data_IF_422458819529
#
_entry.id   IF_422458819529
#
_cell.length_a   1.000
_cell.length_b   1.000
_cell.length_c   1.000
_cell.angle_alpha   90.00
_cell.angle_beta   90.00
_cell.angle_gamma   90.00
#
_symmetry.space_group_name_H-M   'P 1'
#
loop_
_entity.id
_entity.type
_entity.pdbx_description
1 polymer ?
#
# COMPACT_ATOMS: atom_id res chain seq x y z
N UNK A 1 -4.62 16.53 12.63
CA UNK A 1 -4.78 17.38 11.23
C UNK A 1 -5.67 16.68 10.57
N UNK A 2 -7.10 17.45 10.75
CA UNK A 2 -7.70 16.63 9.47
C UNK A 2 -7.42 16.78 8.19
N UNK A 3 -7.87 15.82 7.39
CA UNK A 3 -7.48 15.75 5.69
C UNK A 3 -8.14 16.96 5.39
N UNK A 4 -7.70 17.68 4.84
CA UNK A 4 -8.40 19.21 4.67
C UNK A 4 -8.52 19.31 2.36
N UNK A 5 -7.55 19.06 2.26
CA UNK A 5 -7.59 18.63 0.99
C UNK A 5 -7.39 17.00 0.07
N UNK A 6 -7.83 16.89 -0.60
CA UNK A 6 -7.98 15.21 -1.56
C UNK A 6 -6.59 15.51 -2.35
N UNK A 7 -5.49 14.10 -1.38
CA UNK A 7 -3.99 13.77 -1.46
C UNK A 7 -3.34 14.08 -0.43
N UNK A 8 -4.18 14.85 0.66
CA UNK A 8 -3.46 15.23 2.17
C UNK A 8 -3.44 13.82 2.83
N UNK A 9 -4.31 12.88 2.40
CA UNK A 9 -4.72 11.50 3.60
C UNK A 9 -4.54 10.35 2.81
N UNK A 10 -4.07 10.55 1.06
CA UNK A 10 -3.39 8.63 1.49
C UNK A 10 -2.41 8.04 2.61
N UNK A 11 -2.49 7.13 3.17
CA UNK A 11 -2.32 6.44 3.92
C UNK A 11 -2.31 4.86 4.25
N UNK A 12 -1.39 4.28 4.60
CA UNK A 12 -1.37 2.91 4.53
C UNK A 12 -1.39 2.48 6.69
N UNK A 13 -1.88 1.41 6.23
CA UNK A 13 -2.02 1.12 7.89
C UNK A 13 -2.41 -0.56 8.18
N UNK A 14 -1.67 -0.50 9.29
CA UNK A 14 -2.00 -2.63 9.27
C UNK A 14 -1.27 -3.21 8.60
N UNK A 15 -0.10 -2.66 7.67
CA UNK A 15 0.64 -3.27 6.56
C UNK A 15 1.32 -4.62 7.28
N UNK A 16 0.97 -5.66 6.92
CA UNK A 16 2.04 -6.88 7.68
C UNK A 16 2.53 -7.45 5.92
N UNK A 17 3.18 -8.67 6.73
CA UNK A 17 4.36 -8.93 5.37
C UNK A 17 4.56 -10.50 6.08
N UNK A 18 4.16 -11.52 5.72
CA UNK A 18 4.79 -13.20 5.58
C UNK A 18 5.50 -13.30 4.96
N UNK A 19 7.40 -13.34 5.65
CA UNK A 19 8.12 -14.34 4.32
C UNK A 19 8.72 -15.74 4.87
N UNK A 20 8.29 -16.40 4.23
CA UNK A 20 8.70 -17.69 4.04
C UNK A 20 9.17 -17.97 2.67
N UNK A 21 8.93 -19.40 1.71
CA UNK A 21 9.37 -19.73 0.55
C UNK A 21 7.94 -18.88 -0.17
N UNK A 22 7.04 -18.28 0.47
CA UNK A 22 5.99 -17.07 -0.13
C UNK A 22 5.98 -16.08 0.95
N UNK A 23 6.13 -14.63 -0.37
CA UNK A 23 5.57 -13.56 0.34
C UNK A 23 4.47 -13.18 0.81
N UNK A 24 3.78 -12.83 1.19
CA UNK A 24 2.70 -12.29 1.84
C UNK A 24 2.45 -11.31 2.24
N UNK A 25 1.63 -10.44 1.45
CA UNK A 25 1.56 -8.86 1.89
C UNK A 25 -0.23 -8.27 2.25
N UNK A 26 -0.40 -7.84 2.86
CA UNK A 26 -2.05 -7.10 3.54
C UNK A 26 -1.42 -5.67 4.05
N UNK A 27 -2.19 -4.80 3.56
CA UNK A 27 -2.44 -3.56 4.08
C UNK A 27 -3.84 -2.90 4.01
N UNK A 28 -4.25 -1.82 4.61
CA UNK A 28 -5.26 -1.02 4.57
C UNK A 28 -4.70 0.02 3.75
N UNK A 29 -5.48 0.25 2.99
CA UNK A 29 -5.29 1.89 2.35
C UNK A 29 -6.25 3.07 2.51
N UNK A 30 -6.05 3.76 2.77
CA UNK A 30 -7.31 4.92 3.35
C UNK A 30 -6.67 5.95 1.90
N UNK A 31 -7.78 7.17 1.56
CA UNK A 31 -7.66 8.01 0.62
C UNK A 31 -8.93 9.13 1.63
N UNK A 32 -8.83 10.40 1.05
CA UNK A 32 -9.56 11.11 1.66
C UNK A 32 -10.95 10.88 2.11
N UNK A 33 -11.71 11.41 3.34
CA UNK A 33 -12.86 10.95 3.75
C UNK A 33 -14.24 11.33 3.43
N UNK A 34 -14.09 12.19 1.97
CA UNK A 34 -15.44 12.76 1.26
C UNK A 34 -15.83 11.72 0.13
N UNK A 35 -14.55 10.46 -0.16
CA UNK A 35 -14.70 9.36 -1.10
C UNK A 35 -15.72 8.33 -0.08
N UNK A 36 -16.81 7.70 -1.25
CA UNK A 36 -17.44 7.20 -0.74
C UNK A 36 -17.29 5.52 -0.60
N UNK A 37 -15.75 5.41 -1.00
CA UNK A 37 -15.08 4.15 -0.59
C UNK A 37 -13.65 4.33 -0.36
N UNK A 38 -13.29 5.60 0.64
CA UNK A 38 -12.23 5.94 0.85
C UNK A 38 -11.28 4.80 1.73
N UNK A 39 -11.96 3.60 1.44
CA UNK A 39 -10.95 2.55 2.54
C UNK A 39 -11.03 1.06 1.87
N UNK A 40 -9.48 0.63 1.47
CA UNK A 40 -9.68 -0.79 1.27
C UNK A 40 -8.80 -1.20 1.87
N UNK A 41 -8.66 -2.41 1.89
CA UNK A 41 -8.06 -3.92 2.06
C UNK A 41 -6.84 -4.41 0.75
N UNK A 42 -6.11 -4.18 1.00
CA UNK A 42 -5.02 -4.95 0.01
C UNK A 42 -3.90 -5.98 0.05
N UNK A 43 -4.13 -7.12 -0.72
CA UNK A 43 -3.54 -7.75 -0.16
C UNK A 43 -3.03 -8.53 -1.37
N UNK A 44 -1.77 -9.38 -1.26
CA UNK A 44 -1.29 -10.42 -2.73
C UNK A 44 -0.35 -11.13 -2.04
N UNK A 45 0.31 -12.53 -2.89
CA UNK A 45 1.24 -13.37 -2.38
C UNK A 45 2.10 -13.81 -3.70
N UNK A 46 3.42 -13.81 -3.55
CA UNK A 46 4.15 -14.13 -4.98
C UNK A 46 5.33 -15.20 -4.02
N UNK A 47 5.81 -15.91 -5.01
CA UNK A 47 7.42 -17.15 -4.40
C UNK A 47 8.37 -16.18 -4.47
N UNK A 48 9.27 -16.40 -3.46
CA UNK A 48 10.28 -15.37 -3.16
C UNK A 48 11.53 -15.74 -4.71
N UNK A 49 11.86 -16.95 -5.31
CA UNK A 49 12.28 -17.49 -6.52
C UNK A 49 12.07 -16.82 -7.87
N UNK A 50 10.74 -16.40 -7.88
CA UNK A 50 10.52 -16.62 -9.20
C UNK A 50 10.44 -15.68 -10.35
N UNK A 51 11.72 -14.65 -9.57
CA UNK A 51 11.87 -13.14 -10.46
C UNK A 51 10.55 -12.86 -10.44
N UNK A 52 9.31 -13.10 -10.35
CA UNK A 52 8.43 -12.01 -11.12
C UNK A 52 7.76 -11.14 -9.95
N UNK A 53 9.01 -10.30 -9.15
CA UNK A 53 8.33 -9.04 -8.27
C UNK A 53 7.00 -8.22 -9.15
N UNK A 54 5.71 -8.05 -8.57
CA UNK A 54 4.91 -7.01 -8.80
C UNK A 54 5.12 -5.94 -9.56
N UNK A 55 5.55 -5.83 -10.61
CA UNK A 55 5.86 -4.44 -10.94
C UNK A 55 4.76 -4.13 -11.63
N UNK A 56 3.55 -4.71 -12.09
CA UNK A 56 2.38 -4.31 -12.57
C UNK A 56 1.74 -3.68 -11.33
N UNK A 57 0.32 -3.14 -11.45
CA UNK A 57 -0.69 -2.71 -10.58
C UNK A 57 -1.34 -4.19 -10.06
N UNK A 58 -1.70 -4.31 -8.62
CA UNK A 58 -2.81 -5.22 -7.95
C UNK A 58 -3.86 -4.10 -7.65
N UNK A 59 -4.62 -4.77 -7.86
CA UNK A 59 -6.23 -4.63 -7.56
C UNK A 59 -6.45 -4.50 -6.18
N UNK A 60 -6.93 -3.92 -5.51
CA UNK A 60 -7.18 -4.33 -4.22
C UNK A 60 -8.86 -5.03 -3.80
N UNK A 61 -9.39 -5.01 -2.85
CA UNK A 61 -10.57 -5.85 -2.34
C UNK A 61 -11.54 -4.77 -3.17
N UNK A 62 -11.75 -3.70 -3.46
CA UNK A 62 -12.18 -2.77 -4.26
C UNK A 62 -11.39 -2.71 -5.07
N UNK A 63 -11.67 -2.46 -6.78
CA UNK A 63 -11.40 -2.65 -7.73
C UNK A 63 -10.92 -0.79 -8.13
N UNK A 64 -11.57 -0.16 -7.67
CA UNK A 64 -11.08 1.24 -7.75
C UNK A 64 -9.57 1.64 -6.95
N UNK A 65 -9.03 0.77 -6.26
CA UNK A 65 -7.63 1.21 -5.16
C UNK A 65 -6.77 -0.05 -6.07
N UNK A 66 -5.65 0.80 -6.61
CA UNK A 66 -4.56 -0.40 -7.35
C UNK A 66 -3.48 0.10 -7.29
N UNK A 67 -2.10 -0.69 -6.42
CA UNK A 67 -1.15 -0.42 -6.21
C UNK A 67 0.40 -1.39 -6.46
N UNK A 68 1.14 -0.86 -6.62
CA UNK A 68 2.56 -1.38 -7.17
C UNK A 68 3.81 -0.87 -6.66
N UNK A 69 4.84 -1.72 -6.70
CA UNK A 69 6.26 -1.17 -6.14
C UNK A 69 6.62 -0.51 -7.25
N UNK A 70 7.41 0.83 -7.30
CA UNK A 70 8.35 1.14 -8.07
C UNK A 70 9.44 1.20 -7.84
N UNK A 71 9.89 0.34 -6.51
CA UNK A 71 11.36 0.33 -6.11
C UNK A 71 11.35 -0.67 -4.33
N UNK A 72 11.99 -1.94 -4.85
CA UNK A 72 11.80 -2.17 -3.73
C UNK A 72 13.27 -3.45 -3.14
N UNK A 73 14.20 -2.87 -2.60
CA UNK A 73 15.35 -3.29 -1.93
C UNK A 73 14.75 -4.59 -1.06
N UNK A 74 13.61 -4.42 -0.40
CA UNK A 74 13.13 -5.62 0.74
C UNK A 74 12.19 -5.77 0.60
N UNK A 75 11.21 -5.87 1.04
CA UNK A 75 9.80 -6.21 1.72
C UNK A 75 9.18 -5.52 2.71
N UNK A 76 10.16 -5.13 3.04
CA UNK A 76 10.08 -3.94 4.15
C UNK A 76 10.76 -2.30 4.09
N UNK A 77 11.45 -2.04 2.86
CA UNK A 77 12.11 -1.01 2.49
C UNK A 77 11.85 -0.63 0.87
N UNK A 78 11.20 -0.09 0.39
CA UNK A 78 10.38 -0.12 -0.58
C UNK A 78 9.85 1.41 -0.72
N UNK A 79 9.50 1.46 -2.39
CA UNK A 79 9.02 2.99 -2.91
C UNK A 79 7.72 2.22 -3.66
N UNK A 80 6.32 2.71 -2.85
CA UNK A 80 5.37 2.32 -3.90
C UNK A 80 4.68 3.40 -4.57
N UNK A 81 3.73 2.75 -4.86
CA UNK A 81 2.71 3.98 -6.18
C UNK A 81 1.29 3.23 -5.92
N UNK A 82 0.33 4.40 -5.36
CA UNK A 82 -0.91 3.60 -4.98
C UNK A 82 -1.65 4.64 -6.31
N UNK A 83 -3.03 3.97 -6.53
CA UNK A 83 -3.91 4.86 -7.35
C UNK A 83 -5.64 4.61 -6.95
N UNK A 84 -5.79 5.45 -7.08
CA UNK A 84 -7.86 5.20 -6.96
C UNK A 84 -8.30 5.80 -7.90
N UNK A 85 -9.60 5.27 -8.59
CA UNK A 85 -10.28 5.56 -9.29
C UNK A 85 -11.37 5.75 -8.56
N UNK A 86 -11.79 7.33 -9.12
CA UNK A 86 -13.46 7.60 -8.37
C UNK A 86 -13.73 9.06 -9.49
N UNK A 87 -15.52 9.04 -8.74
CA UNK A 87 -15.84 10.25 -9.53
C UNK A 87 -15.75 11.85 -9.45
N UNK A 88 -15.50 12.61 -9.98
CA UNK A 88 -15.48 13.83 -9.81
C UNK A 88 -16.52 14.68 -10.15
N UNK A 89 -17.54 15.43 -9.82
CA UNK A 89 -18.67 15.35 -10.37
C UNK A 89 -19.15 14.49 -11.47
N UNK A 90 -19.41 15.36 -12.92
CA UNK A 90 -19.78 13.92 -13.77
C UNK A 90 -18.88 13.50 -14.70
N UNK A 91 -17.60 13.22 -13.61
CA UNK A 91 -16.30 12.72 -14.84
C UNK A 91 -15.38 11.45 -14.03
N UNK A 92 -15.18 10.59 -14.63
CA UNK A 92 -14.05 9.60 -13.77
C UNK A 92 -12.92 10.15 -13.90
N UNK A 93 -12.18 10.39 -12.59
CA UNK A 93 -10.76 10.67 -12.40
C UNK A 93 -10.09 9.79 -12.14
N UNK A 94 -8.74 9.76 -11.80
CA UNK A 94 -7.52 8.41 -11.41
C UNK A 94 -6.41 9.51 -10.70
N UNK A 95 -6.47 9.65 -9.26
CA UNK A 95 -5.24 9.66 -8.36
C UNK A 95 -4.52 9.02 -8.23
N UNK A 96 -3.01 9.47 -8.25
CA UNK A 96 -1.93 8.63 -8.45
C UNK A 96 -0.74 9.09 -6.85
N UNK A 97 -0.73 8.50 -6.06
CA UNK A 97 0.08 9.08 -4.80
C UNK A 97 1.16 7.58 -4.80
N UNK A 98 2.54 8.64 -4.03
CA UNK A 98 3.56 7.30 -3.96
C UNK A 98 4.07 7.59 -2.48
N UNK A 99 4.61 6.60 -2.10
CA UNK A 99 4.93 6.49 -0.64
C UNK A 99 6.14 5.73 -0.49
N UNK A 100 7.07 5.79 0.61
CA UNK A 100 8.21 4.87 0.91
C UNK A 100 8.10 4.17 2.40
N UNK A 101 8.41 3.16 2.22
CA UNK A 101 8.89 2.41 4.28
C UNK A 101 10.47 1.95 4.00
N UNK A 102 10.35 2.33 5.41
CA UNK A 102 12.01 1.74 5.84
C UNK A 102 11.85 0.95 6.84
N UNK A 103 13.18 0.06 7.33
CA UNK A 103 12.87 -1.53 7.95
C UNK A 103 12.60 -1.05 9.50
N UNK A 104 12.89 0.60 9.98
CA UNK A 104 12.49 0.82 10.85
C UNK A 104 11.03 1.94 11.10
N UNK A 105 10.13 1.58 9.96
CA UNK A 105 8.75 1.22 10.35
C UNK A 105 7.93 -0.05 10.49
N UNK A 106 8.80 -0.65 10.78
CA UNK A 106 8.05 -2.15 10.98
C UNK A 106 8.36 -2.95 12.56
N UNK A 107 7.60 -3.42 12.74
CA UNK A 107 8.22 -4.36 13.83
C UNK A 107 8.48 -5.98 13.19
N UNK A 108 9.25 -6.78 14.14
CA UNK A 108 9.51 -8.18 13.36
C UNK A 108 9.67 -9.30 14.51
N UNK A 109 9.52 -10.24 14.06
CA UNK A 109 9.27 -11.61 14.55
C UNK A 109 9.72 -12.61 14.04
N UNK A 110 10.62 -13.39 14.13
CA UNK A 110 10.80 -14.50 13.74
C UNK A 110 10.13 -16.09 14.45
N UNK A 111 9.89 -17.02 13.75
CA UNK A 111 9.45 -18.08 13.98
C UNK A 111 10.45 -19.47 13.88
N UNK A 112 10.37 -20.32 15.11
CA UNK A 112 11.95 -20.91 14.84
C UNK A 112 11.68 -22.41 13.30
N UNK A 113 10.55 -22.05 12.62
CA UNK A 113 10.55 -23.05 11.35
C UNK A 113 11.09 -21.62 10.19
N UNK A 114 12.00 -20.36 10.90
CA UNK A 114 12.26 -19.80 9.75
C UNK A 114 11.29 -18.73 8.95
N UNK A 115 10.14 -18.59 9.53
CA UNK A 115 8.95 -17.73 8.94
C UNK A 115 8.78 -16.56 9.64
N UNK A 116 9.66 -15.34 9.03
CA UNK A 116 9.71 -14.05 9.50
C UNK A 116 8.21 -13.15 9.14
N UNK A 117 7.76 -12.70 9.96
CA UNK A 117 6.07 -11.35 10.47
C UNK A 117 7.05 -10.12 10.83
N UNK A 118 6.76 -9.45 9.77
CA UNK A 118 6.86 -7.93 9.84
C UNK A 118 5.46 -7.23 9.77
N UNK A 119 5.31 -6.25 10.97
CA UNK A 119 3.91 -5.83 11.07
C UNK A 119 4.48 -4.59 11.14
N UNK A 120 3.58 -3.13 10.75
CA UNK A 120 3.96 -1.59 10.51
C UNK A 120 3.45 -2.00 12.23
N UNK A 121 4.38 -1.03 13.00
CA UNK A 121 4.36 -0.24 14.12
C UNK A 121 3.16 -0.13 14.51
N UNK A 122 2.52 -0.04 15.52
CA UNK A 122 1.15 -0.09 16.26
C UNK A 122 0.56 1.62 16.08
N UNK A 123 1.33 2.50 16.22
CA UNK A 123 1.87 3.96 16.32
C UNK A 123 2.02 4.72 14.96
N UNK A 124 2.31 4.11 14.39
CA UNK A 124 3.15 4.51 13.24
C UNK A 124 2.20 4.64 11.84
N UNK A 125 2.43 5.09 11.11
CA UNK A 125 1.28 5.12 9.66
C UNK A 125 2.32 5.93 8.22
N UNK A 126 2.60 5.25 7.15
CA UNK A 126 3.52 5.61 6.20
C UNK A 126 1.97 6.33 5.30
N UNK A 127 2.34 7.22 5.39
CA UNK A 127 2.06 8.58 4.12
C UNK A 127 2.29 8.94 2.92
N UNK A 128 1.07 8.13 2.34
CA UNK A 128 1.27 8.61 0.50
C UNK A 128 1.24 9.82 -0.09
N UNK A 129 2.35 10.47 -0.62
CA UNK A 129 2.04 12.14 -1.39
C UNK A 129 1.25 11.92 -2.57
N UNK A 130 0.23 12.59 -2.90
CA UNK A 130 -0.63 12.86 -3.91
C UNK A 130 0.59 13.57 -5.29
N UNK A 131 0.81 13.20 -6.34
CA UNK A 131 1.35 13.64 -7.23
C UNK A 131 1.00 14.03 -8.63
N UNK A 132 -0.26 13.32 -9.00
CA UNK A 132 -0.98 13.43 -10.24
C UNK A 132 -2.55 13.18 -9.80
N UNK A 133 -3.46 13.49 -10.75
CA UNK A 133 -4.49 13.53 -10.88
C UNK A 133 -4.80 13.41 -12.37
N UNK A 134 -5.68 12.69 -13.29
CA UNK A 134 -5.74 12.89 -14.39
C UNK A 134 -7.55 12.67 -14.40
N UNK A 135 -8.67 13.27 -14.99
CA UNK A 135 -9.88 13.84 -15.23
C UNK A 135 -10.05 13.78 -16.74
#
# INVERSE_FOLDING_TARGET
>A
MACANPGDCYKLQSFNVTADKLIQINFTIYADGNSHDNKTVCSTSWEVDANVWPQDYIKCNNDLFQWKFSKFNSVIDWTMEATHDFSLGGFGARAFANGTAVREDFSYKAETSGVQHYSLKTDHVINLALYAMIA
#
